data_IF_165103810396
#
_entry.id   IF_165103810396
#
_cell.length_a   1.000
_cell.length_b   1.000
_cell.length_c   1.000
_cell.angle_alpha   90.00
_cell.angle_beta   90.00
_cell.angle_gamma   90.00
#
_symmetry.space_group_name_H-M   'P 1'
#
loop_
_entity.id
_entity.type
_entity.pdbx_description
1 polymer ?
#
# COMPACT_ATOMS: atom_id res chain seq x y z
N UNK A 1 15.53 -28.84 -10.49
CA UNK A 1 17.26 -28.31 -9.81
C UNK A 1 16.60 -26.54 -10.55
N UNK A 2 15.80 -25.95 -9.69
CA UNK A 2 15.21 -24.27 -9.62
C UNK A 2 17.05 -23.65 -9.83
N UNK A 3 16.74 -23.26 -11.43
CA UNK A 3 17.79 -22.04 -11.73
C UNK A 3 17.61 -20.65 -10.90
N UNK A 4 18.32 -20.78 -9.41
CA UNK A 4 18.34 -19.92 -8.42
C UNK A 4 19.71 -19.36 -8.40
N UNK A 5 19.61 -18.18 -9.86
CA UNK A 5 20.74 -18.19 -10.19
C UNK A 5 20.83 -16.65 -9.70
N UNK A 6 20.86 -16.14 -8.37
CA UNK A 6 21.52 -14.69 -7.77
C UNK A 6 22.75 -14.45 -8.82
N UNK A 7 22.99 -12.91 -8.74
CA UNK A 7 23.97 -12.71 -8.94
C UNK A 7 25.02 -12.29 -7.49
N UNK A 8 26.19 -12.14 -7.68
CA UNK A 8 27.22 -11.96 -6.76
C UNK A 8 26.94 -10.73 -5.65
N UNK A 9 26.20 -9.97 -6.55
CA UNK A 9 26.09 -8.73 -5.93
C UNK A 9 24.66 -8.83 -5.27
N UNK A 10 23.46 -9.46 -5.54
CA UNK A 10 22.23 -9.79 -5.09
C UNK A 10 22.49 -10.37 -4.22
N UNK A 11 23.56 -11.56 -3.77
CA UNK A 11 23.69 -12.63 -2.81
C UNK A 11 24.33 -11.92 -1.55
N UNK A 12 25.52 -10.57 -1.78
CA UNK A 12 26.10 -10.06 -0.73
C UNK A 12 24.20 -8.89 -0.70
N UNK A 13 23.54 -8.24 -0.99
CA UNK A 13 22.91 -7.40 -0.43
C UNK A 13 21.64 -7.94 -0.01
N UNK A 14 21.21 -9.42 -0.18
CA UNK A 14 20.33 -9.71 0.42
C UNK A 14 20.63 -10.92 1.21
N UNK A 15 21.95 -10.69 1.50
CA UNK A 15 22.78 -12.17 2.30
C UNK A 15 21.73 -12.29 3.59
N UNK A 16 20.85 -11.19 4.09
CA UNK A 16 20.23 -11.25 5.21
C UNK A 16 19.06 -12.05 5.77
N UNK A 17 18.38 -12.02 3.87
CA UNK A 17 17.14 -12.51 3.87
C UNK A 17 17.45 -14.07 3.57
N UNK A 18 18.88 -14.43 3.04
CA UNK A 18 18.98 -15.51 1.86
C UNK A 18 19.29 -16.89 3.21
N UNK A 19 19.79 -16.01 4.58
CA UNK A 19 20.29 -16.83 5.56
C UNK A 19 18.98 -17.17 6.68
N UNK A 20 17.68 -16.66 6.70
CA UNK A 20 16.34 -16.75 7.09
C UNK A 20 16.02 -18.21 6.59
N UNK A 21 16.04 -18.81 7.52
CA UNK A 21 14.80 -20.49 7.23
C UNK A 21 13.46 -19.83 6.32
N UNK A 22 12.88 -18.89 6.81
CA UNK A 22 11.36 -18.49 6.68
C UNK A 22 11.83 -17.50 4.84
N UNK A 23 12.63 -17.24 4.51
CA UNK A 23 12.90 -16.73 3.47
C UNK A 23 13.68 -17.64 2.27
N UNK A 24 14.64 -17.59 2.71
CA UNK A 24 15.93 -18.36 2.07
C UNK A 24 16.33 -17.82 0.64
N UNK A 25 17.08 -18.83 -0.25
CA UNK A 25 16.82 -17.96 -1.87
C UNK A 25 15.72 -17.98 -2.39
N UNK A 26 14.94 -18.98 -2.18
CA UNK A 26 13.76 -19.05 -2.73
C UNK A 26 12.52 -18.06 -2.47
N UNK A 27 12.59 -17.46 -1.41
CA UNK A 27 11.67 -16.04 -0.87
C UNK A 27 12.31 -14.67 -1.12
N UNK A 28 13.42 -14.91 -1.33
CA UNK A 28 14.53 -13.67 -1.96
C UNK A 28 14.04 -14.02 -3.28
N UNK A 29 14.14 -14.76 -4.17
CA UNK A 29 14.16 -15.07 -5.53
C UNK A 29 12.35 -14.47 -5.72
N UNK A 30 11.75 -14.41 -4.74
CA UNK A 30 10.33 -14.62 -5.18
C UNK A 30 9.39 -12.90 -4.93
N UNK A 31 10.58 -12.51 -4.23
CA UNK A 31 10.60 -10.75 -4.14
C UNK A 31 11.19 -10.22 -5.54
N UNK A 32 11.97 -11.01 -5.99
CA UNK A 32 12.86 -9.95 -6.91
C UNK A 32 11.61 -10.42 -8.21
N UNK A 33 10.85 -11.68 -8.21
CA UNK A 33 9.88 -11.88 -9.27
C UNK A 33 9.02 -10.97 -9.02
N UNK A 34 8.39 -10.33 -8.25
CA UNK A 34 7.15 -9.74 -7.77
C UNK A 34 7.03 -8.66 -7.91
N UNK A 35 5.61 -7.74 -8.75
CA UNK A 35 5.05 -7.03 -9.12
C UNK A 35 4.66 -6.29 -7.85
N UNK A 36 4.64 -5.16 -7.42
CA UNK A 36 3.94 -4.36 -6.39
C UNK A 36 3.49 -3.15 -6.44
N UNK A 37 2.06 -2.80 -6.29
CA UNK A 37 1.56 -1.21 -7.07
C UNK A 37 2.21 -0.38 -5.48
N UNK A 38 2.40 0.16 -5.57
CA UNK A 38 1.84 1.85 -4.02
C UNK A 38 1.66 3.04 -5.00
N UNK A 39 -0.14 2.74 -4.26
CA UNK A 39 -0.70 3.87 -4.87
C UNK A 39 -0.44 5.01 -3.81
N UNK A 40 0.21 6.36 -4.05
CA UNK A 40 0.54 7.12 -3.52
C UNK A 40 1.72 7.45 -3.14
N UNK A 41 2.77 8.52 -3.10
CA UNK A 41 3.90 8.27 -3.16
C UNK A 41 4.21 9.65 -1.32
N UNK A 42 3.45 9.30 -1.10
CA UNK A 42 3.17 10.21 0.56
C UNK A 42 3.67 9.61 1.74
N UNK A 43 3.26 10.21 2.87
CA UNK A 43 3.84 10.05 3.94
C UNK A 43 3.55 8.39 4.66
N UNK A 44 2.38 7.99 4.01
CA UNK A 44 2.70 6.54 4.17
C UNK A 44 3.28 5.57 2.66
N UNK A 45 3.59 6.19 1.77
CA UNK A 45 4.10 6.09 0.54
C UNK A 45 5.53 5.82 0.60
N UNK A 46 6.41 6.43 1.45
CA UNK A 46 7.78 6.88 1.27
C UNK A 46 8.29 5.96 2.29
N UNK A 47 7.97 5.48 3.41
CA UNK A 47 8.38 4.12 3.97
C UNK A 47 8.38 2.72 3.32
N UNK A 48 6.98 2.54 2.72
CA UNK A 48 6.78 1.50 1.75
C UNK A 48 7.67 1.69 0.56
N UNK A 49 7.46 2.01 -0.06
CA UNK A 49 8.45 2.53 -1.17
C UNK A 49 9.71 2.27 -1.04
N UNK A 50 10.54 2.40 0.22
CA UNK A 50 11.95 2.76 1.01
C UNK A 50 11.86 1.10 0.63
N UNK A 51 10.99 0.53 1.48
CA UNK A 51 11.57 -0.32 2.19
C UNK A 51 11.14 -1.49 1.22
N UNK A 52 10.40 -1.70 0.61
CA UNK A 52 9.97 -2.58 -0.84
C UNK A 52 11.10 -2.41 -2.36
N UNK A 53 11.79 -1.70 -1.63
CA UNK A 53 13.00 -1.40 -3.05
C UNK A 53 13.88 -1.86 -1.91
N UNK A 54 14.46 -1.64 -1.15
CA UNK A 54 15.82 -2.36 0.22
C UNK A 54 15.12 -3.75 0.32
N UNK A 55 14.22 -4.48 0.08
CA UNK A 55 14.04 -5.76 -0.13
C UNK A 55 14.13 -6.29 -0.97
N UNK A 56 14.32 -6.33 -2.12
CA UNK A 56 14.94 -6.12 -3.64
C UNK A 56 13.14 -6.87 -4.23
N UNK A 57 11.92 -6.16 -4.42
CA UNK A 57 10.84 -6.55 -5.14
C UNK A 57 11.06 -6.00 -6.49
N UNK A 58 10.44 -7.12 -6.86
CA UNK A 58 11.00 -7.13 -8.95
C UNK A 58 10.52 -5.57 -9.35
N UNK A 59 9.96 -5.30 -9.55
CA UNK A 59 8.73 -3.80 -10.23
C UNK A 59 8.18 -3.75 -9.28
N UNK A 60 8.47 -2.06 -8.95
CA UNK A 60 7.46 -1.28 -8.09
C UNK A 60 6.78 -0.03 -9.08
N UNK A 61 5.66 -0.60 -8.52
CA UNK A 61 4.81 0.66 -9.67
C UNK A 61 4.53 1.82 -8.79
N UNK A 62 4.50 3.25 -8.86
CA UNK A 62 4.44 4.08 -8.11
C UNK A 62 3.41 4.98 -8.65
N UNK A 63 2.27 5.20 -8.13
CA UNK A 63 1.03 5.66 -8.77
C UNK A 63 1.02 7.05 -7.96
N UNK A 64 1.34 8.45 -7.94
CA UNK A 64 0.70 9.78 -7.66
C UNK A 64 0.86 10.50 -8.44
N UNK A 65 -0.38 11.47 -8.55
CA UNK A 65 -0.52 12.68 -9.44
C UNK A 65 0.01 14.12 -9.06
N UNK A 66 0.46 14.30 -7.68
CA UNK A 66 1.07 15.10 -7.06
C UNK A 66 2.66 15.85 -7.01
N UNK A 67 2.67 16.58 -7.06
CA UNK A 67 4.59 17.26 -7.34
C UNK A 67 4.84 17.28 -5.73
N UNK A 68 6.67 17.26 -5.20
CA UNK A 68 6.78 17.61 -4.15
C UNK A 68 6.92 18.38 -3.65
N UNK A 69 6.35 18.68 -2.80
CA UNK A 69 6.30 20.51 -1.77
C UNK A 69 7.33 20.44 -0.24
N UNK A 70 7.66 21.62 -0.27
CA UNK A 70 8.90 21.64 1.19
C UNK A 70 7.79 21.20 1.96
N UNK A 71 6.76 21.73 2.34
CA UNK A 71 5.53 21.26 3.18
C UNK A 71 5.38 19.63 3.69
N UNK A 72 5.90 18.64 2.80
CA UNK A 72 5.68 17.34 2.52
C UNK A 72 7.08 17.03 3.00
N UNK A 73 8.10 17.52 3.21
CA UNK A 73 9.42 16.75 3.23
C UNK A 73 9.88 16.84 5.09
N UNK A 74 8.94 16.64 5.93
CA UNK A 74 8.73 16.80 7.63
C UNK A 74 7.88 14.83 8.08
N UNK A 75 7.45 14.53 6.54
CA UNK A 75 7.08 13.38 6.91
C UNK A 75 7.66 12.51 5.24
N UNK A 76 7.67 12.82 4.08
CA UNK A 76 8.11 12.17 2.68
C UNK A 76 9.64 12.14 3.01
N UNK A 77 9.72 10.83 3.45
CA UNK A 77 11.12 11.40 3.49
C UNK A 77 12.24 10.59 2.37
N UNK A 78 11.48 10.27 0.71
CA UNK A 78 12.43 9.72 0.18
C UNK A 78 12.39 10.32 -0.90
N UNK A 79 11.75 11.90 -0.26
CA UNK A 79 11.88 13.47 -1.38
C UNK A 79 12.92 13.97 -0.62
N UNK A 80 13.53 15.23 -1.16
CA UNK A 80 14.48 15.90 -0.72
C UNK A 80 14.34 17.40 -1.20
N UNK A 81 14.97 18.24 -0.32
CA UNK A 81 14.50 19.86 -0.89
C UNK A 81 14.87 20.11 -2.37
N UNK A 82 15.67 19.61 -3.32
CA UNK A 82 16.30 19.15 -4.66
C UNK A 82 15.18 19.11 -5.27
N UNK A 83 14.39 18.34 -5.00
CA UNK A 83 13.38 17.38 -5.67
C UNK A 83 11.92 18.51 -5.65
N UNK A 84 11.64 19.47 -4.82
CA UNK A 84 10.44 20.64 -4.33
C UNK A 84 9.88 21.06 -6.17
N UNK A 85 8.73 20.68 -6.30
CA UNK A 85 8.12 21.02 -7.69
C UNK A 85 8.48 19.86 -8.85
N UNK A 86 9.33 18.88 -8.64
CA UNK A 86 9.45 17.89 -9.23
C UNK A 86 7.87 16.69 -9.05
N UNK A 87 7.23 16.39 -9.76
CA UNK A 87 6.50 14.87 -9.63
C UNK A 87 7.04 14.14 -8.83
N UNK A 88 6.29 13.70 -7.61
CA UNK A 88 6.16 12.49 -6.61
C UNK A 88 7.10 11.36 -6.98
N UNK A 89 6.56 10.55 -8.32
CA UNK A 89 6.95 9.63 -8.98
C UNK A 89 7.83 9.38 -9.52
N UNK A 90 8.48 10.76 -10.18
CA UNK A 90 10.05 10.92 -10.49
C UNK A 90 11.08 11.06 -9.37
N UNK A 91 10.14 11.76 -8.52
CA UNK A 91 11.76 11.98 -7.06
C UNK A 91 11.53 10.35 -6.87
N UNK A 92 10.49 9.49 -6.41
CA UNK A 92 10.78 8.31 -5.77
C UNK A 92 11.29 7.39 -6.80
N UNK A 93 11.02 7.74 -7.91
CA UNK A 93 11.81 6.73 -8.72
C UNK A 93 13.11 6.58 -8.98
N UNK A 94 14.01 8.05 -8.49
CA UNK A 94 15.20 8.10 -8.65
C UNK A 94 15.66 7.96 -6.95
N UNK A 95 15.09 7.99 -6.13
CA UNK A 95 15.23 8.06 -4.71
C UNK A 95 15.86 5.92 -4.92
N UNK A 96 14.41 5.40 -5.69
CA UNK A 96 14.92 3.63 -5.47
C UNK A 96 15.73 2.92 -6.30
N UNK A 97 16.50 4.18 -7.61
CA UNK A 97 17.26 3.17 -8.50
C UNK A 97 18.48 4.06 -7.55
N UNK A 98 18.42 4.78 -6.52
CA UNK A 98 19.84 5.21 -6.31
C UNK A 98 20.21 4.47 -4.69
N UNK A 99 19.17 3.81 -3.87
CA UNK A 99 19.02 2.81 -3.39
C UNK A 99 19.54 1.32 -3.46
N UNK A 100 18.39 0.81 -4.56
CA UNK A 100 18.61 -0.38 -4.98
C UNK A 100 18.16 -0.64 -6.48
N UNK A 101 19.04 -0.79 -7.30
CA UNK A 101 19.73 -1.09 -9.08
C UNK A 101 18.96 -2.27 -9.33
N UNK A 102 18.30 -2.99 -8.55
CA UNK A 102 17.75 -4.41 -9.14
C UNK A 102 16.39 -4.32 -9.15
N UNK A 103 15.12 -3.11 -8.86
CA UNK A 103 14.31 -3.15 -8.79
C UNK A 103 14.10 -1.67 -9.87
N UNK A 104 13.02 -2.63 -10.73
CA UNK A 104 12.30 -1.71 -11.72
C UNK A 104 11.21 -0.98 -11.73
N UNK A 105 11.36 0.54 -11.47
CA UNK A 105 10.56 1.35 -11.28
C UNK A 105 9.69 1.21 -12.54
N UNK A 106 8.42 1.38 -12.16
CA UNK A 106 7.16 1.57 -13.30
C UNK A 106 6.28 3.40 -12.63
N UNK A 107 7.13 4.58 -13.31
CA UNK A 107 6.37 5.59 -12.16
C UNK A 107 4.79 6.06 -13.18
N UNK A 108 3.48 5.98 -12.14
CA UNK A 108 2.50 6.47 -13.29
C UNK A 108 2.28 7.67 -12.48
N UNK A 109 2.45 8.85 -13.25
CA UNK A 109 1.80 9.72 -12.67
C UNK A 109 0.66 10.41 -12.99
N UNK A 110 0.03 9.58 -12.69
CA UNK A 110 -1.84 9.85 -12.79
C UNK A 110 -2.85 9.60 -11.73
N UNK A 111 -3.71 10.10 -11.30
CA UNK A 111 -4.31 10.11 -10.46
C UNK A 111 -5.28 8.77 -10.34
N UNK A 112 -5.21 7.94 -9.84
CA UNK A 112 -6.03 6.30 -9.54
C UNK A 112 -7.45 6.81 -9.62
N UNK A 113 -8.18 6.32 -10.66
CA UNK A 113 -9.60 6.52 -11.42
C UNK A 113 -10.04 5.37 -11.40
N UNK A 114 -11.43 5.00 -11.59
CA UNK A 114 -12.17 3.89 -12.02
C UNK A 114 -11.91 3.56 -13.76
N UNK A 115 -11.42 4.87 -14.22
CA UNK A 115 -11.27 4.60 -15.52
C UNK A 115 -9.81 3.84 -15.96
N UNK A 116 -8.86 4.04 -14.76
CA UNK A 116 -7.50 3.59 -14.85
C UNK A 116 -6.77 2.34 -14.28
N UNK A 117 -7.87 2.11 -12.70
CA UNK A 117 -7.77 1.41 -12.00
C UNK A 117 -7.18 0.02 -12.46
N UNK A 118 -8.42 -1.08 -13.70
CA UNK A 118 -8.46 -1.95 -13.67
C UNK A 118 -7.16 -1.97 -14.37
N UNK A 119 -6.49 -1.16 -15.39
CA UNK A 119 -5.49 -1.42 -16.14
C UNK A 119 -4.28 -1.45 -15.27
N UNK A 120 -3.89 -0.92 -14.36
CA UNK A 120 -3.14 -0.77 -12.83
C UNK A 120 -2.95 -2.31 -12.80
N UNK A 121 -4.04 -2.61 -12.15
CA UNK A 121 -4.48 -3.97 -11.13
C UNK A 121 -4.02 -5.33 -12.13
N UNK A 122 -3.71 -5.21 -13.28
CA UNK A 122 -3.73 -6.16 -14.15
C UNK A 122 -1.91 -6.35 -14.03
N UNK A 123 -1.17 -5.57 -13.88
CA UNK A 123 0.24 -5.30 -14.00
C UNK A 123 0.97 -6.12 -12.92
N UNK A 124 0.78 -5.97 -11.43
CA UNK A 124 0.74 -6.10 -9.93
C UNK A 124 0.02 -6.73 -9.30
N UNK A 125 0.77 -7.83 -8.40
CA UNK A 125 0.48 -9.32 -7.73
C UNK A 125 -0.12 -8.70 -6.36
N UNK A 126 0.37 -7.20 -6.18
CA UNK A 126 -0.32 -6.73 -4.43
C UNK A 126 -0.02 -5.45 -5.10
N UNK A 127 -1.38 -4.89 -4.01
CA UNK A 127 -1.10 -3.26 -3.93
C UNK A 127 -0.85 -2.84 -2.25
N UNK A 128 -0.51 -1.96 -2.24
CA UNK A 128 -0.06 -1.32 -1.17
C UNK A 128 -1.10 0.31 -0.77
N UNK A 129 -2.02 0.80 -0.15
CA UNK A 129 -2.57 1.78 -0.27
C UNK A 129 -1.95 2.91 0.58
N UNK A 130 -1.55 3.28 0.02
CA UNK A 130 -0.62 4.87 0.91
C UNK A 130 -1.52 6.03 0.76
N UNK A 131 -2.53 6.05 0.00
CA UNK A 131 -3.72 7.20 -0.06
C UNK A 131 -4.13 7.75 1.10
N UNK A 132 -4.05 9.18 0.59
CA UNK A 132 -4.71 10.14 2.16
C UNK A 132 -6.13 10.84 1.94
N UNK A 133 -6.65 9.95 0.41
CA UNK A 133 -8.34 10.48 0.72
C UNK A 133 -9.67 9.51 0.16
N UNK A 134 -10.68 9.74 1.06
CA UNK A 134 -11.47 8.42 0.96
C UNK A 134 -12.20 7.72 -0.30
N UNK A 135 -12.27 9.05 -1.45
CA UNK A 135 -12.35 8.25 -2.50
C UNK A 135 -11.33 7.56 -3.45
N UNK A 136 -10.08 7.29 -3.33
CA UNK A 136 -8.98 6.68 -3.50
C UNK A 136 -9.22 5.17 -2.68
N UNK A 137 -9.25 5.07 -1.30
CA UNK A 137 -9.35 4.03 -0.44
C UNK A 137 -10.42 3.26 -0.73
N UNK A 138 -11.88 3.79 -0.79
CA UNK A 138 -13.16 2.97 -1.42
C UNK A 138 -12.81 2.72 -2.62
N UNK A 139 -12.03 3.28 -3.68
CA UNK A 139 -11.88 2.78 -5.32
C UNK A 139 -10.91 1.59 -5.49
N UNK A 140 -9.63 2.03 -4.26
CA UNK A 140 -8.94 0.66 -4.29
C UNK A 140 -9.43 -0.71 -3.43
N UNK A 141 -10.11 -0.59 -2.46
CA UNK A 141 -10.56 -1.21 -2.20
C UNK A 141 -11.17 -2.26 -2.85
N UNK A 142 -12.42 -1.80 -3.82
CA UNK A 142 -13.37 -2.08 -4.52
C UNK A 142 -12.81 -3.05 -5.77
N UNK A 143 -11.89 -2.46 -6.37
CA UNK A 143 -11.22 -2.85 -7.17
C UNK A 143 -10.22 -3.95 -6.98
N UNK A 144 -9.71 -4.16 -5.84
CA UNK A 144 -8.69 -5.23 -5.85
C UNK A 144 -9.66 -6.15 -5.18
N UNK A 145 -10.64 -6.33 -4.43
CA UNK A 145 -11.47 -6.82 -3.89
C UNK A 145 -11.90 -7.78 -5.27
N UNK A 146 -12.84 -7.17 -6.09
CA UNK A 146 -13.52 -7.32 -7.50
C UNK A 146 -12.62 -8.27 -8.37
N UNK A 147 -11.56 -7.90 -8.39
CA UNK A 147 -10.29 -8.53 -9.18
C UNK A 147 -9.68 -9.88 -8.38
N UNK A 148 -9.84 -9.88 -6.96
CA UNK A 148 -9.08 -11.06 -6.29
C UNK A 148 -7.30 -10.52 -6.10
N UNK A 149 -7.43 -9.22 -6.01
CA UNK A 149 -5.92 -9.16 -5.90
C UNK A 149 -5.32 -8.63 -4.77
N UNK A 150 -4.71 -9.22 -3.68
CA UNK A 150 -4.59 -9.00 -2.25
C UNK A 150 -4.22 -7.80 -2.11
N UNK A 151 -4.37 -7.12 -0.99
CA UNK A 151 -3.27 -5.36 -0.61
C UNK A 151 -3.58 -5.35 0.81
N UNK A 152 -2.61 -4.62 1.06
CA UNK A 152 -2.25 -3.90 2.47
C UNK A 152 -3.02 -2.37 2.45
N UNK A 153 -3.85 -2.39 3.60
CA UNK A 153 -4.39 -0.35 3.67
C UNK A 153 -3.71 -0.11 5.12
N UNK A 154 -3.61 1.19 4.80
CA UNK A 154 -3.04 1.81 5.96
C UNK A 154 -3.77 3.47 5.50
N UNK A 155 -3.82 3.63 7.21
CA UNK A 155 -5.22 5.19 7.62
C UNK A 155 -4.14 5.84 8.38
N UNK A 156 -4.03 7.18 9.09
CA UNK A 156 -3.51 7.81 9.52
C UNK A 156 -4.29 9.23 9.89
N UNK A 157 -4.25 9.38 11.55
CA UNK A 157 -4.91 10.91 12.09
C UNK A 157 -3.90 11.24 12.93
N UNK A 158 -3.64 12.44 12.95
CA UNK A 158 -2.64 13.20 14.53
C UNK A 158 -1.99 12.07 15.04
N UNK A 159 -2.43 11.12 16.05
CA UNK A 159 -1.40 10.44 16.56
C UNK A 159 -1.92 8.85 16.56
N UNK A 160 -2.87 8.65 15.00
CA UNK A 160 -3.37 7.35 15.31
C UNK A 160 -3.10 6.64 14.16
N UNK A 161 -2.87 5.22 13.97
CA UNK A 161 -2.82 4.70 12.67
C UNK A 161 -3.62 3.53 12.79
N UNK A 162 -4.24 3.69 11.70
CA UNK A 162 -5.28 1.98 10.95
C UNK A 162 -4.10 1.23 10.35
N UNK A 163 -4.21 -0.18 10.13
CA UNK A 163 -3.43 -0.69 8.87
C UNK A 163 -4.33 -2.24 9.19
N UNK A 164 -4.65 -2.87 7.78
CA UNK A 164 -5.53 -3.90 8.03
C UNK A 164 -4.65 -4.87 6.62
N UNK A 165 -4.98 -5.79 6.39
CA UNK A 165 -4.34 -6.50 4.62
C UNK A 165 -5.68 -6.87 4.53
N UNK A 166 -6.26 -6.73 3.08
CA UNK A 166 -7.11 -7.57 2.17
C UNK A 166 -6.96 -8.88 1.46
N UNK A 167 -6.41 -9.91 1.58
CA UNK A 167 -6.43 -11.06 1.07
C UNK A 167 -6.96 -11.69 -0.39
N UNK A 168 -8.11 -9.96 -0.53
CA UNK A 168 -9.18 -10.52 -1.75
C UNK A 168 -9.72 -12.12 -2.13
N UNK A 169 -9.75 -12.85 -0.67
CA UNK A 169 -10.55 -14.44 -0.47
C UNK A 169 -11.78 -14.09 -0.67
N UNK A 170 -12.87 -14.57 -1.50
CA UNK A 170 -14.11 -15.23 -1.24
C UNK A 170 -14.69 -15.13 0.49
N UNK A 171 -13.99 -15.88 0.92
CA UNK A 171 -14.36 -15.56 2.77
C UNK A 171 -14.04 -14.78 3.65
N UNK A 172 -12.82 -13.50 2.98
CA UNK A 172 -12.42 -12.75 3.52
C UNK A 172 -13.55 -11.47 3.66
N UNK A 173 -12.99 -10.64 4.45
CA UNK A 173 -13.73 -9.21 4.76
C UNK A 173 -12.93 -8.12 3.62
N UNK A 174 -13.97 -7.03 3.24
CA UNK A 174 -13.07 -5.94 2.28
C UNK A 174 -13.13 -4.74 3.40
N UNK A 175 -12.72 -3.75 2.96
CA UNK A 175 -12.76 -2.27 3.76
C UNK A 175 -14.19 -1.98 3.99
N UNK A 176 -15.02 -2.23 2.91
CA UNK A 176 -16.72 -1.71 3.00
C UNK A 176 -17.12 -3.13 4.37
N UNK A 177 -16.55 -3.98 4.36
CA UNK A 177 -17.05 -4.63 5.75
C UNK A 177 -17.04 -3.82 6.69
N UNK A 178 -16.14 -2.95 6.79
CA UNK A 178 -15.56 -2.48 8.56
C UNK A 178 -16.36 -0.78 8.22
N UNK A 179 -16.11 -0.16 6.77
CA UNK A 179 -16.66 1.10 6.87
C UNK A 179 -17.55 1.46 5.37
N UNK A 180 -18.84 0.89 5.76
CA UNK A 180 -19.77 0.62 4.26
C UNK A 180 -19.72 1.88 3.23
N UNK A 181 -19.78 3.02 3.52
CA UNK A 181 -19.77 4.28 2.97
C UNK A 181 -18.61 5.36 3.21
N UNK A 182 -18.33 6.25 3.07
CA UNK A 182 -16.83 7.56 3.59
C UNK A 182 -18.14 8.28 4.07
N UNK A 183 -17.74 8.81 4.69
CA UNK A 183 -17.95 9.91 5.77
C UNK A 183 -18.37 11.05 4.81
N UNK A 184 -19.53 11.95 5.25
CA UNK A 184 -20.24 12.99 4.63
C UNK A 184 -18.60 13.85 4.23
N UNK A 185 -19.06 14.46 3.28
CA UNK A 185 -17.36 15.24 2.46
C UNK A 185 -17.72 16.10 3.59
N UNK A 186 -15.98 16.80 4.03
CA UNK A 186 -15.64 18.08 5.00
C UNK A 186 -15.71 17.29 6.92
N UNK A 187 -16.80 16.32 7.38
CA UNK A 187 -16.66 15.90 8.34
C UNK A 187 -15.30 15.17 8.95
N UNK A 188 -14.69 14.99 8.59
CA UNK A 188 -13.05 14.38 8.44
C UNK A 188 -12.13 15.42 8.28
N UNK A 189 -11.37 15.90 8.80
CA UNK A 189 -10.26 16.95 8.12
C UNK A 189 -9.57 16.09 7.71
N UNK A 190 -8.51 16.14 6.43
CA UNK A 190 -7.59 15.62 6.33
C UNK A 190 -6.68 16.12 6.98
N UNK A 191 -4.96 15.50 6.59
CA UNK A 191 -3.78 15.11 7.31
C UNK A 191 -3.64 16.86 7.40
N UNK A 192 -3.47 17.61 6.32
CA UNK A 192 -2.82 19.08 5.60
C UNK A 192 -3.80 19.78 6.88
N UNK A 193 -5.23 20.06 7.01
CA UNK A 193 -5.91 20.17 8.32
C UNK A 193 -5.92 19.93 9.59
N UNK A 194 -5.66 18.82 9.82
CA UNK A 194 -6.02 17.97 10.98
C UNK A 194 -4.72 17.91 11.66
N UNK A 195 -2.94 17.91 11.24
CA UNK A 195 -2.40 18.14 11.35
C UNK A 195 -2.20 16.43 12.00
N UNK A 196 -0.55 16.00 11.57
CA UNK A 196 -0.10 14.57 11.23
C UNK A 196 1.15 14.61 12.07
N UNK A 197 1.55 13.74 12.69
CA UNK A 197 2.91 13.23 13.67
C UNK A 197 3.96 13.17 12.28
N UNK A 198 4.98 13.67 12.06
CA UNK A 198 5.62 13.18 10.92
C UNK A 198 5.87 11.87 11.39
N UNK A 199 6.38 10.98 12.23
CA UNK A 199 7.02 9.83 12.28
C UNK A 199 5.44 8.73 12.21
N UNK A 200 4.79 8.88 12.12
CA UNK A 200 3.65 8.16 12.37
C UNK A 200 3.84 7.35 11.16
N UNK A 201 3.30 8.34 9.93
CA UNK A 201 3.30 7.76 8.72
C UNK A 201 4.43 6.71 8.08
N UNK A 202 5.67 7.14 8.87
CA UNK A 202 6.63 6.24 8.94
C UNK A 202 6.39 4.41 9.67
N UNK A 203 5.78 4.57 10.56
CA UNK A 203 5.21 3.39 11.51
C UNK A 203 4.22 2.81 10.30
N UNK A 204 3.64 3.60 10.30
CA UNK A 204 2.27 2.77 9.89
C UNK A 204 2.90 1.97 8.31
N UNK A 205 3.58 3.31 7.08
CA UNK A 205 3.97 2.61 6.29
C UNK A 205 4.98 0.93 6.23
N UNK A 206 5.91 1.40 7.52
CA UNK A 206 6.86 0.03 7.46
C UNK A 206 5.94 -1.21 8.15
N UNK A 207 5.11 -1.18 8.75
CA UNK A 207 3.81 -2.21 8.97
C UNK A 207 3.18 -2.63 7.58
N UNK A 208 3.04 -2.18 6.61
CA UNK A 208 2.00 -1.83 5.38
C UNK A 208 3.35 -2.39 4.42
N UNK A 209 4.54 -2.03 4.43
CA UNK A 209 5.33 -2.87 3.99
C UNK A 209 6.02 -4.40 4.16
N UNK A 210 5.83 -4.68 5.78
CA UNK A 210 5.52 -6.02 5.90
C UNK A 210 4.98 -6.93 5.83
N UNK A 211 3.48 -6.13 5.61
CA UNK A 211 2.24 -6.98 4.90
C UNK A 211 2.64 -7.14 3.65
N UNK A 212 2.62 -6.50 2.50
CA UNK A 212 3.20 -6.57 1.43
C UNK A 212 4.35 -7.78 1.32
N UNK A 213 5.51 -7.51 1.79
CA UNK A 213 6.49 -8.72 1.72
C UNK A 213 5.87 -9.88 2.04
N UNK A 214 5.02 -10.19 3.47
CA UNK A 214 4.34 -11.20 3.62
C UNK A 214 3.47 -12.20 2.78
N UNK A 215 3.03 -10.87 1.93
CA UNK A 215 1.97 -11.45 0.81
C UNK A 215 2.63 -12.31 -0.51
N UNK A 216 3.88 -11.48 -0.73
CA UNK A 216 4.53 -11.92 -1.70
C UNK A 216 5.36 -13.20 -1.06
N UNK A 217 5.45 -13.12 -0.05
CA UNK A 217 6.68 -14.35 0.40
C UNK A 217 5.42 -15.82 0.35
N UNK A 218 3.52 -15.28 0.72
CA UNK A 218 2.97 -16.66 1.37
C UNK A 218 3.65 -16.83 2.67
N UNK A 219 4.25 -16.14 3.45
CA UNK A 219 4.87 -16.65 5.20
C UNK A 219 4.08 -15.72 6.25
N UNK A 220 3.64 -16.00 7.21
CA UNK A 220 3.61 -15.71 8.00
C UNK A 220 1.99 -15.50 8.00
N UNK A 221 1.14 -14.99 9.07
CA UNK A 221 -0.39 -14.65 9.19
C UNK A 221 -0.29 -12.69 9.68
N UNK A 222 -0.81 -12.96 8.24
CA UNK A 222 -1.53 -11.56 7.61
C UNK A 222 -2.30 -10.88 8.37
N UNK A 223 -2.56 -9.46 8.24
CA UNK A 223 -3.98 -8.74 8.67
C UNK A 223 -5.47 -9.24 8.24
N UNK A 224 -5.00 -9.64 7.70
CA UNK A 224 -6.66 -10.17 7.11
C UNK A 224 -7.60 -10.85 8.61
N UNK A 225 -8.85 -9.85 8.37
CA UNK A 225 -9.49 -10.33 9.19
C UNK A 225 -9.43 -9.56 10.38
N UNK A 226 -8.81 -8.72 10.28
CA UNK A 226 -8.02 -8.10 11.94
C UNK A 226 -7.85 -6.28 11.34
N UNK A 227 -8.42 -5.19 12.17
CA UNK A 227 -7.23 -4.43 11.96
C UNK A 227 -6.42 -4.14 12.82
N UNK A 228 -5.30 -3.34 12.76
CA UNK A 228 -3.99 -3.01 13.91
C UNK A 228 -4.43 -1.35 13.93
N UNK A 229 -5.03 -1.59 15.16
CA UNK A 229 -4.74 0.22 15.65
C UNK A 229 -3.62 1.01 16.61
N UNK A 230 -2.64 1.56 16.33
CA UNK A 230 -1.90 2.05 16.49
C UNK A 230 -1.73 3.61 17.45
N UNK A 231 -2.14 3.92 18.73
CA UNK A 231 -1.79 4.97 19.79
C UNK A 231 -0.34 5.54 19.37
N UNK A 232 0.08 6.13 19.08
CA UNK A 232 1.51 6.85 19.23
C UNK A 232 1.57 7.83 20.30
N UNK A 233 0.86 8.15 21.01
CA UNK A 233 0.45 8.98 22.09
C UNK A 233 1.03 8.48 23.28
N UNK A 234 -0.19 6.84 23.40
CA UNK A 234 0.25 6.12 24.29
C UNK A 234 1.02 4.61 24.03
N UNK A 235 1.40 4.79 22.90
CA UNK A 235 2.73 3.61 22.28
C UNK A 235 1.77 2.52 22.64
N UNK A 236 0.41 2.12 22.57
CA UNK A 236 -0.16 0.89 22.42
C UNK A 236 -0.38 -0.04 20.77
N UNK A 237 -0.57 -0.66 21.19
CA UNK A 237 -1.15 -1.65 19.53
C UNK A 237 -2.29 -2.31 19.70
N UNK A 238 -3.42 -2.16 19.40
CA UNK A 238 -4.28 -3.23 19.62
C UNK A 238 -5.13 -3.82 18.35
N UNK A 239 -5.19 -5.11 18.39
CA UNK A 239 -6.14 -5.69 17.10
C UNK A 239 -7.45 -5.75 17.18
N UNK A 240 -8.63 -5.61 15.90
CA UNK A 240 -10.11 -5.19 16.26
C UNK A 240 -10.29 -6.07 15.00
N UNK A 241 -11.25 -7.41 15.52
CA UNK A 241 -11.52 -8.28 14.57
C UNK A 241 -12.35 -7.90 13.36
N UNK A 242 -12.55 -8.23 12.05
CA UNK A 242 -13.10 -7.87 10.93
C UNK A 242 -14.09 -9.18 10.56
N UNK A 243 -15.62 -9.14 10.42
CA UNK A 243 -15.75 -10.09 9.41
C UNK A 243 -16.61 -9.77 8.68
N UNK A 244 -16.34 -10.52 7.77
CA UNK A 244 -17.36 -10.87 6.18
C UNK A 244 -18.64 -10.54 6.29
N UNK A 245 -18.89 -9.23 6.00
CA UNK A 245 -20.63 -9.00 6.07
C UNK A 245 -21.52 -9.45 4.93
N UNK A 246 -22.36 -10.34 4.85
CA UNK A 246 -23.23 -11.31 3.68
C UNK A 246 -23.77 -9.85 3.09
N UNK A 247 -24.22 -9.01 4.06
CA UNK A 247 -24.90 -7.79 2.82
C UNK A 247 -23.86 -6.59 2.32
N UNK A 248 -22.41 -7.34 2.31
CA UNK A 248 -21.45 -5.77 2.16
C UNK A 248 -21.56 -5.97 0.31
N UNK A 249 -22.14 -4.20 -0.41
CA UNK A 249 -22.30 -4.07 -1.35
C UNK A 249 -21.14 -4.77 -2.68
N UNK A 250 -20.16 -5.29 -2.30
CA UNK A 250 -18.69 -5.27 -2.95
C UNK A 250 -18.77 -7.35 -2.91
N UNK A 251 -18.30 -7.38 -1.52
CA UNK A 251 -18.11 -8.87 -1.14
C UNK A 251 -18.90 -9.57 -1.30
N UNK A 252 -20.13 -9.24 -0.94
CA UNK A 252 -21.42 -9.68 -0.30
C UNK A 252 -22.36 -10.71 -1.62
N UNK A 253 -23.43 -11.06 -1.02
CA UNK A 253 -24.04 -11.85 -2.42
C UNK A 253 -24.79 -10.80 -3.03
N UNK A 254 -24.57 -10.29 -4.16
CA UNK A 254 -25.54 -9.27 -4.79
C UNK A 254 -24.56 -8.27 -5.12
N UNK A 255 -23.72 -7.86 -4.62
CA UNK A 255 -22.55 -6.85 -4.11
C UNK A 255 -22.46 -6.45 -6.52
N UNK A 256 -22.06 -5.02 -6.22
CA UNK A 256 -21.46 -4.60 -7.67
C UNK A 256 -20.37 -5.66 -8.21
N UNK A 257 -20.72 -5.55 -9.84
CA UNK A 257 -19.56 -6.86 -10.41
C UNK A 257 -18.84 -5.54 -11.04
N UNK A 258 -18.76 -4.28 -10.76
CA UNK A 258 -17.29 -3.41 -11.95
C UNK A 258 -17.54 -2.04 -11.00
N UNK A 259 -16.12 -1.21 -10.24
CA UNK A 259 -15.92 -0.35 -9.80
C UNK A 259 -16.67 0.92 -10.81
N UNK A 260 -17.20 0.70 -12.61
CA UNK A 260 -17.53 1.85 -13.29
C UNK A 260 -19.25 1.92 -12.82
N UNK A 261 -19.54 1.07 -11.99
CA UNK A 261 -20.78 1.15 -11.49
C UNK A 261 -21.22 2.03 -10.20
N UNK A 262 -19.93 2.74 -9.82
CA UNK A 262 -19.68 3.49 -8.23
C UNK A 262 -19.74 4.50 -8.46
N UNK A 263 -19.92 5.67 -7.53
CA UNK A 263 -19.23 6.90 -7.50
C UNK A 263 -18.70 7.61 -6.36
N UNK A 264 -17.34 7.08 -6.60
CA UNK A 264 -16.49 7.42 -5.93
C UNK A 264 -16.31 8.85 -5.21
N UNK A 265 -16.79 10.28 -6.45
CA UNK A 265 -16.94 11.54 -6.06
C UNK A 265 -17.49 12.11 -4.52
N UNK A 266 -18.20 11.21 -3.84
CA UNK A 266 -19.17 12.25 -3.35
C UNK A 266 -19.37 11.02 -1.99
N UNK A 267 -20.14 10.69 -1.60
CA UNK A 267 -20.25 9.70 0.09
C UNK A 267 -19.32 8.27 -0.75
N UNK A 268 -19.42 8.16 -1.45
CA UNK A 268 -18.76 6.45 -2.52
C UNK A 268 -19.79 5.51 -1.90
N UNK A 269 -20.97 5.97 -1.96
CA UNK A 269 -22.01 5.01 -1.61
C UNK A 269 -22.68 3.83 -2.84
N UNK A 270 -23.14 2.82 -2.66
CA UNK A 270 -23.49 2.51 -3.50
C UNK A 270 -24.54 1.79 -3.68
#
# INVERSE_FOLDING_TARGET
MTDLSLSADQLDRYSRHIIMDDVGPEGQKRLLDANVLCIGAGGLGSPIIQYLAAAGVGTLGIADDDVVERSNLQRQVIHGDDDVGQPKVESAAAFVEALNPDVTVEPHETRVTADNIDGLLAEYDVVVDGSDNFATRYLVNDACTLAGVPFAHGAILRFEGQITTFEATPEGPCYRCLFPEAPEPGTVPDCATAGVLGVLPGTVGCIQATEAVKLVLGHGETLDGRMLFYDAADMSFEEIPVEKRPDCPVCGDGGVESVHDVDYESTCAI
#
